data_IF_142580627471
#
_entry.id   IF_142580627471
#
_cell.length_a   1.000
_cell.length_b   1.000
_cell.length_c   1.000
_cell.angle_alpha   90.00
_cell.angle_beta   90.00
_cell.angle_gamma   90.00
#
_symmetry.space_group_name_H-M   'P 1'
#
loop_
_entity.id
_entity.type
_entity.pdbx_description
1 polymer ?
#
# COMPACT_ATOMS: atom_id res chain seq x y z
N UNK A 1 51.22 1.31 -21.38
CA UNK A 1 51.36 1.51 -19.87
C UNK A 1 49.97 1.68 -19.19
N UNK A 2 48.95 1.02 -18.91
CA UNK A 2 47.67 0.98 -18.30
C UNK A 2 47.97 0.81 -17.18
N UNK A 3 47.60 1.97 -16.18
CA UNK A 3 47.76 1.80 -14.95
C UNK A 3 46.23 1.21 -14.21
N UNK A 4 46.01 0.15 -13.83
CA UNK A 4 45.27 -0.37 -12.73
C UNK A 4 44.98 0.09 -11.61
N UNK A 5 44.30 1.29 -11.65
CA UNK A 5 43.21 1.74 -10.65
C UNK A 5 42.64 0.64 -9.08
N UNK A 6 43.68 0.20 -8.29
CA UNK A 6 42.89 -0.77 -7.37
C UNK A 6 42.42 0.09 -6.23
N UNK A 7 40.66 -0.04 -6.55
CA UNK A 7 40.07 0.25 -5.28
C UNK A 7 40.03 -0.39 -4.29
N UNK A 8 40.52 0.84 -3.65
CA UNK A 8 40.84 0.04 -2.05
C UNK A 8 39.67 0.29 -1.63
N UNK A 9 39.13 -1.06 -1.08
CA UNK A 9 38.14 -1.07 -0.02
C UNK A 9 38.85 -0.72 1.11
N UNK A 10 38.05 -0.17 2.00
CA UNK A 10 38.23 0.20 2.93
C UNK A 10 37.44 -0.82 4.11
N UNK A 11 37.89 -1.55 5.02
CA UNK A 11 37.54 -2.55 5.85
C UNK A 11 36.60 -1.31 6.67
N UNK A 12 35.47 -1.98 7.04
CA UNK A 12 34.77 -2.30 7.68
C UNK A 12 34.33 -0.76 8.89
N UNK A 13 32.98 0.16 8.30
CA UNK A 13 32.55 0.38 9.78
C UNK A 13 31.43 -1.04 9.65
N UNK A 14 31.42 -1.70 10.71
CA UNK A 14 30.14 -2.59 11.08
C UNK A 14 28.87 -1.62 10.67
N UNK A 15 28.32 -1.51 9.45
CA UNK A 15 26.98 -1.18 9.60
C UNK A 15 26.18 -1.41 10.50
N UNK A 16 25.48 -0.51 11.06
CA UNK A 16 24.01 -1.07 12.49
C UNK A 16 23.37 -2.10 11.06
N UNK A 17 23.01 -2.68 11.44
CA UNK A 17 21.88 -3.13 10.99
C UNK A 17 20.58 -3.13 11.46
N UNK A 18 20.19 -2.69 10.35
CA UNK A 18 18.75 -1.24 10.07
C UNK A 18 17.69 -2.02 9.63
N UNK A 19 17.02 -1.61 11.42
CA UNK A 19 15.51 -2.49 11.32
C UNK A 19 14.21 -1.41 10.44
N UNK A 20 13.68 -2.41 9.63
CA UNK A 20 12.39 -2.28 8.74
C UNK A 20 11.33 -2.54 8.92
N UNK A 21 10.34 -1.68 9.57
CA UNK A 21 9.06 -1.48 10.05
C UNK A 21 8.40 -2.18 8.25
N UNK A 22 7.41 -3.17 9.08
CA UNK A 22 6.69 -3.55 7.38
C UNK A 22 4.81 -3.79 7.88
N UNK A 23 4.32 -3.06 7.77
CA UNK A 23 2.75 -2.75 8.36
C UNK A 23 1.97 -3.68 6.94
N UNK A 24 1.15 -5.07 7.37
CA UNK A 24 0.44 -5.76 6.29
C UNK A 24 -0.95 -5.53 6.77
N UNK A 25 -1.80 -6.08 5.86
CA UNK A 25 -3.30 -6.70 6.24
C UNK A 25 -2.99 -8.06 6.38
N UNK A 26 -4.30 -8.52 7.05
CA UNK A 26 -3.89 -10.07 7.50
C UNK A 26 -3.89 -10.67 6.07
N UNK A 27 -4.21 -10.61 5.04
CA UNK A 27 -4.44 -11.44 4.32
C UNK A 27 -3.07 -11.33 2.97
N UNK A 28 -2.03 -10.88 3.57
CA UNK A 28 -1.18 -10.25 2.49
C UNK A 28 0.59 -10.73 2.99
N UNK A 29 0.48 -12.43 2.97
CA UNK A 29 1.39 -13.60 2.69
C UNK A 29 1.71 -13.46 1.92
N UNK A 30 1.28 -13.58 0.57
CA UNK A 30 1.78 -13.12 -0.49
C UNK A 30 2.79 -12.19 -1.22
N UNK A 31 2.75 -11.17 -0.43
CA UNK A 31 3.18 -9.82 -0.98
C UNK A 31 4.32 -10.16 -0.25
N UNK A 32 4.16 -10.54 0.99
CA UNK A 32 5.59 -10.78 2.05
C UNK A 32 6.64 -11.45 1.79
N UNK A 33 5.79 -12.36 1.06
CA UNK A 33 6.91 -13.67 0.42
C UNK A 33 7.74 -13.32 -0.74
N UNK A 34 7.06 -12.40 -1.83
CA UNK A 34 7.62 -11.87 -2.66
C UNK A 34 8.75 -10.69 -2.65
N UNK A 35 8.22 -9.41 -1.44
CA UNK A 35 8.57 -8.80 -1.12
C UNK A 35 10.63 -8.68 -0.89
N UNK A 36 10.38 -10.12 0.31
CA UNK A 36 11.47 -10.59 1.04
C UNK A 36 12.39 -11.28 0.14
N UNK A 37 11.85 -12.55 -0.96
CA UNK A 37 12.81 -12.45 -2.37
C UNK A 37 13.08 -12.08 -2.83
N UNK A 38 12.67 -11.07 -3.34
CA UNK A 38 12.74 -9.32 -4.10
C UNK A 38 14.02 -8.63 -3.54
N UNK A 39 13.99 -8.45 -1.86
CA UNK A 39 14.81 -7.88 -1.03
C UNK A 39 16.36 -8.86 -1.34
N UNK A 40 16.69 -10.09 -1.02
CA UNK A 40 17.41 -10.94 -1.07
C UNK A 40 18.16 -11.31 -2.48
N UNK A 41 17.42 -10.92 -3.67
CA UNK A 41 17.82 -11.07 -4.57
C UNK A 41 18.57 -9.64 -4.91
N UNK A 42 18.65 -8.59 -4.40
CA UNK A 42 18.98 -7.16 -4.19
C UNK A 42 20.47 -7.61 -3.08
N UNK A 43 20.44 -8.60 -3.12
CA UNK A 43 21.69 -8.93 -1.87
C UNK A 43 21.61 -7.92 -0.37
N UNK A 44 20.59 -7.57 -0.48
CA UNK A 44 20.19 -7.52 1.10
C UNK A 44 19.54 -8.70 1.94
N UNK A 45 20.41 -8.99 2.98
CA UNK A 45 20.11 -10.17 3.92
C UNK A 45 19.73 -10.18 5.49
N UNK A 46 18.43 -10.88 5.51
CA UNK A 46 17.71 -10.07 6.94
C UNK A 46 19.03 -10.88 7.80
N UNK A 47 18.93 -10.60 9.20
CA UNK A 47 20.17 -10.62 10.29
C UNK A 47 21.74 -10.37 9.66
N UNK A 48 21.93 -9.76 8.55
CA UNK A 48 22.97 -9.31 8.33
C UNK A 48 23.67 -7.88 8.13
N UNK A 49 22.07 -7.10 6.94
CA UNK A 49 21.87 -5.93 6.64
C UNK A 49 21.04 -5.28 7.26
N UNK A 50 19.99 -5.68 7.19
CA UNK A 50 18.68 -5.56 8.16
C UNK A 50 17.81 -6.42 8.98
N UNK A 51 17.25 -6.04 9.76
CA UNK A 51 15.87 -6.61 10.15
C UNK A 51 14.75 -6.11 10.01
N UNK A 52 13.31 -6.89 9.81
CA UNK A 52 12.29 -7.04 9.03
C UNK A 52 11.30 -7.13 10.68
N UNK A 53 10.71 -5.94 10.91
CA UNK A 53 9.99 -5.67 12.33
C UNK A 53 8.62 -6.05 11.76
N UNK A 54 8.12 -6.85 11.47
CA UNK A 54 6.96 -7.69 10.77
C UNK A 54 5.49 -7.37 12.12
N UNK A 55 4.37 -6.27 11.15
CA UNK A 55 3.16 -6.03 11.80
C UNK A 55 2.42 -6.61 10.93
N UNK A 56 1.20 -7.45 11.01
CA UNK A 56 0.42 -7.48 10.63
C UNK A 56 -1.34 -7.05 11.34
N UNK A 57 -2.12 -6.50 10.65
CA UNK A 57 -3.09 -6.16 11.20
C UNK A 57 -4.24 -7.47 11.89
N UNK A 58 -5.02 -7.58 12.65
CA UNK A 58 -5.66 -8.01 13.56
C UNK A 58 -6.97 -7.68 14.61
N UNK A 59 -6.36 -8.09 15.60
CA UNK A 59 -7.67 -7.54 16.64
C UNK A 59 -6.57 -5.78 17.17
N UNK A 60 -5.70 -5.73 16.64
CA UNK A 60 -5.08 -4.16 16.75
C UNK A 60 -5.19 -3.73 15.45
N UNK A 61 -5.65 -2.60 15.60
CA UNK A 61 -5.46 -1.73 14.34
C UNK A 61 -4.48 -1.29 13.42
N UNK A 62 -4.24 -0.92 12.19
CA UNK A 62 -3.12 0.05 11.71
C UNK A 62 -2.61 0.66 12.82
N UNK A 63 -3.44 1.59 13.20
CA UNK A 63 -2.50 2.89 14.12
C UNK A 63 -1.94 2.51 15.29
N UNK A 64 -2.56 1.15 15.70
CA UNK A 64 -1.42 0.61 16.84
C UNK A 64 -0.14 0.66 16.92
N UNK A 65 -0.12 -0.23 15.56
CA UNK A 65 0.84 -1.10 15.19
C UNK A 65 1.90 -0.01 14.36
N UNK A 66 1.13 1.09 13.71
CA UNK A 66 2.25 2.00 13.24
C UNK A 66 2.78 2.61 13.98
N UNK A 67 2.24 2.84 15.58
CA UNK A 67 2.58 3.64 16.55
C UNK A 67 3.53 3.22 17.23
N UNK A 68 3.22 1.28 17.22
CA UNK A 68 4.90 0.35 17.93
C UNK A 68 5.86 0.54 16.62
N UNK A 69 5.94 0.86 15.09
CA UNK A 69 6.97 0.95 14.89
C UNK A 69 7.51 1.99 14.82
N UNK A 70 6.64 3.06 14.66
CA UNK A 70 7.75 4.28 15.12
C UNK A 70 8.21 4.35 16.67
N UNK A 71 7.89 4.00 17.54
CA UNK A 71 8.01 4.07 19.10
C UNK A 71 9.25 3.24 19.21
N UNK A 72 9.86 2.03 18.32
CA UNK A 72 10.87 1.37 17.94
C UNK A 72 12.09 1.78 17.09
N UNK A 73 11.78 3.04 16.71
CA UNK A 73 12.46 3.95 15.99
C UNK A 73 13.24 3.18 14.71
N UNK A 74 12.26 2.47 13.81
CA UNK A 74 12.72 1.60 12.61
C UNK A 74 13.51 2.91 11.84
N UNK A 75 14.02 2.43 10.68
CA UNK A 75 14.82 3.22 9.69
C UNK A 75 13.85 3.63 8.63
N UNK A 76 12.92 2.51 7.84
CA UNK A 76 11.74 2.67 7.44
C UNK A 76 10.39 2.21 7.74
N UNK A 77 9.42 2.60 6.89
CA UNK A 77 8.42 1.78 6.74
C UNK A 77 8.08 1.23 5.79
N UNK A 78 7.79 -0.15 5.31
CA UNK A 78 6.96 -0.27 4.19
C UNK A 78 5.70 -0.84 4.41
N UNK A 79 4.55 0.16 3.93
CA UNK A 79 3.07 0.19 4.08
C UNK A 79 2.65 -0.85 3.17
N UNK A 80 1.68 -1.67 3.44
CA UNK A 80 1.00 -2.79 1.87
C UNK A 80 -0.53 -2.20 1.76
N UNK A 81 -1.02 -1.79 1.31
CA UNK A 81 -2.10 -0.86 0.76
C UNK A 81 -2.63 0.56 1.82
N UNK A 82 -3.67 0.80 1.13
CA UNK A 82 -3.99 2.58 1.20
C UNK A 82 -4.30 2.54 3.05
N UNK A 83 -4.89 1.66 3.80
CA UNK A 83 -5.14 1.97 4.99
C UNK A 83 -3.90 2.06 5.90
N UNK A 84 -2.78 1.37 5.67
CA UNK A 84 -1.50 0.62 5.96
C UNK A 84 -0.39 2.12 5.92
N UNK A 85 -0.48 2.62 4.88
CA UNK A 85 0.13 3.65 4.41
C UNK A 85 -0.38 4.90 5.13
N UNK A 86 -1.57 5.18 5.10
CA UNK A 86 -2.80 6.28 5.34
C UNK A 86 -1.86 5.86 7.02
N UNK A 87 -2.09 5.31 8.10
CA UNK A 87 -1.58 5.04 9.25
C UNK A 87 -0.22 5.31 9.63
N UNK A 88 0.81 4.29 8.91
CA UNK A 88 1.81 5.29 8.98
C UNK A 88 1.92 6.59 8.90
N UNK A 89 1.54 7.35 7.90
CA UNK A 89 1.80 8.94 7.48
C UNK A 89 0.97 9.59 8.73
N UNK A 90 0.22 8.99 9.17
CA UNK A 90 -0.22 9.48 10.44
C UNK A 90 0.44 9.73 11.74
N UNK A 91 0.99 8.16 11.77
CA UNK A 91 1.91 8.22 12.95
C UNK A 91 3.12 9.24 12.94
N UNK A 92 3.96 9.42 12.12
CA UNK A 92 5.08 9.85 11.78
C UNK A 92 5.52 10.91 10.52
N UNK A 93 6.03 11.84 10.21
CA UNK A 93 6.52 12.46 9.52
C UNK A 93 7.57 12.67 9.44
N UNK A 94 8.71 11.71 9.65
CA UNK A 94 10.13 12.13 9.78
C UNK A 94 10.68 10.75 9.15
N UNK A 95 10.19 9.08 9.73
CA UNK A 95 10.52 8.06 9.02
C UNK A 95 10.08 7.76 8.02
N UNK A 96 10.77 7.87 6.85
CA UNK A 96 10.25 7.62 5.69
C UNK A 96 9.61 6.20 5.14
N UNK A 97 8.36 6.37 4.60
CA UNK A 97 7.43 5.50 4.09
C UNK A 97 7.46 4.75 2.85
N UNK A 98 7.77 3.99 2.21
CA UNK A 98 7.30 3.37 1.41
C UNK A 98 6.10 2.38 1.03
N UNK A 99 5.55 3.26 0.53
CA UNK A 99 3.62 2.35 0.23
C UNK A 99 3.76 1.76 -1.01
N UNK A 100 3.21 0.61 -1.06
CA UNK A 100 2.35 -0.03 -2.25
C UNK A 100 0.72 0.19 -1.69
N UNK A 101 -0.02 0.90 -2.72
CA UNK A 101 -1.28 1.06 -2.27
C UNK A 101 -2.12 1.19 -3.70
N UNK A 102 -3.47 1.44 -3.54
CA UNK A 102 -4.08 1.35 -4.71
C UNK A 102 -4.00 2.33 -5.64
N UNK A 103 -3.84 3.63 -5.07
CA UNK A 103 -3.83 5.40 -5.53
C UNK A 103 -3.14 6.10 -4.87
N UNK A 104 -1.96 6.65 -4.72
CA UNK A 104 -1.36 7.10 -3.48
C UNK A 104 -1.38 8.58 -3.63
N UNK A 105 -1.63 9.27 -5.20
CA UNK A 105 -2.23 10.64 -5.78
C UNK A 105 -3.19 10.40 -4.90
N UNK A 106 -4.15 10.18 -5.89
CA UNK A 106 -5.96 10.55 -5.36
C UNK A 106 -6.41 10.30 -3.89
N UNK A 107 -5.69 8.93 -3.29
CA UNK A 107 -5.82 9.40 -1.97
C UNK A 107 -5.51 10.49 -1.17
N UNK A 108 -4.45 11.45 -1.44
CA UNK A 108 -4.21 12.19 -0.84
C UNK A 108 -2.34 11.79 0.35
N UNK A 109 -2.57 10.86 -0.58
CA UNK A 109 -0.98 10.22 0.46
C UNK A 109 0.38 11.03 -0.09
N UNK A 110 0.58 10.98 -1.54
CA UNK A 110 1.36 11.75 -2.29
C UNK A 110 1.14 13.37 -2.95
N UNK A 111 1.76 14.23 -3.29
CA UNK A 111 1.15 15.12 -4.07
C UNK A 111 1.07 14.45 -5.45
N UNK A 112 2.22 14.00 -5.92
CA UNK A 112 2.83 13.63 -7.44
C UNK A 112 3.38 12.14 -7.44
N UNK A 113 3.63 11.30 -8.24
CA UNK A 113 4.30 9.95 -8.31
C UNK A 113 5.79 10.78 -8.66
N UNK A 114 6.25 11.75 -8.89
CA UNK A 114 7.52 12.62 -9.74
C UNK A 114 7.89 13.61 -8.13
N UNK A 115 6.87 14.05 -7.87
CA UNK A 115 6.95 15.15 -6.68
C UNK A 115 6.44 14.18 -5.49
N UNK A 116 6.78 13.91 -4.70
CA UNK A 116 5.64 13.50 -3.49
C UNK A 116 5.42 13.96 -2.04
N UNK A 117 6.69 14.93 -2.15
CA UNK A 117 6.32 15.93 -1.18
C UNK A 117 6.23 15.89 0.22
N UNK A 118 6.40 14.75 0.73
CA UNK A 118 6.71 14.20 2.29
C UNK A 118 7.70 13.02 2.66
N UNK A 119 7.28 12.54 3.29
CA UNK A 119 7.55 11.00 3.84
C UNK A 119 7.63 9.79 3.04
N UNK A 120 6.53 9.97 2.36
CA UNK A 120 6.20 8.81 1.79
C UNK A 120 6.29 9.04 0.06
N UNK A 121 6.42 7.60 -0.31
CA UNK A 121 6.87 7.06 -1.85
C UNK A 121 6.37 5.92 -2.22
N UNK A 122 6.51 5.50 -3.28
CA UNK A 122 5.83 4.25 -3.39
C UNK A 122 5.63 3.79 -4.57
N UNK A 123 4.50 2.69 -4.87
CA UNK A 123 4.05 1.80 -6.01
C UNK A 123 2.47 2.67 -5.68
N UNK A 124 2.17 3.05 -6.77
CA UNK A 124 0.93 3.20 -6.91
C UNK A 124 0.13 2.53 -7.98
N UNK A 125 -1.01 1.64 -7.78
CA UNK A 125 -1.33 0.76 -8.48
C UNK A 125 -2.44 1.41 -9.64
N UNK A 126 -2.71 2.76 -9.54
CA UNK A 126 -3.90 3.84 -10.47
C UNK A 126 -5.34 3.02 -10.68
N UNK A 127 -5.53 2.39 -9.60
CA UNK A 127 -6.38 1.27 -9.59
C UNK A 127 -8.04 2.20 -9.68
N UNK A 128 -7.84 3.65 -9.12
CA UNK A 128 -9.29 3.90 -9.40
C UNK A 128 -9.53 4.60 -10.80
N UNK A 129 -8.40 5.19 -11.51
CA UNK A 129 -9.06 5.05 -13.10
C UNK A 129 -9.15 3.82 -13.18
N UNK A 130 -8.48 2.93 -13.34
CA UNK A 130 -8.96 1.73 -13.57
C UNK A 130 -10.50 0.99 -13.82
N UNK A 131 -10.83 1.58 -12.60
CA UNK A 131 -12.56 1.16 -12.24
C UNK A 131 -12.79 1.81 -13.39
N UNK A 132 -12.84 2.78 -13.71
CA UNK A 132 -13.97 3.65 -14.71
C UNK A 132 -13.57 2.70 -16.31
N UNK A 133 -12.74 2.06 -16.47
CA UNK A 133 -12.62 1.20 -17.94
C UNK A 133 -13.06 0.24 -17.40
N UNK A 134 -13.17 -0.40 -16.35
CA UNK A 134 -13.75 -1.90 -15.72
C UNK A 134 -15.55 -1.40 -16.15
N UNK A 135 -16.14 -0.45 -15.77
CA UNK A 135 -17.30 0.08 -15.89
C UNK A 135 -17.57 0.00 -17.71
N UNK A 136 -16.79 0.36 -18.83
CA UNK A 136 -16.83 0.67 -19.76
C UNK A 136 -16.98 -1.05 -20.25
N UNK A 137 -15.93 -1.37 -19.65
CA UNK A 137 -16.04 -3.01 -20.46
C UNK A 137 -17.03 -3.67 -19.83
N UNK A 138 -17.57 -3.63 -19.03
CA UNK A 138 -19.07 -4.26 -18.13
C UNK A 138 -20.07 -3.98 -19.43
N UNK A 139 -20.09 -3.06 -20.05
CA UNK A 139 -20.96 -2.37 -20.86
C UNK A 139 -21.06 -2.99 -22.18
N UNK A 140 -19.91 -3.26 -22.22
CA UNK A 140 -19.38 -3.81 -24.10
C UNK A 140 -19.76 -5.50 -23.87
N UNK A 141 -19.92 -5.56 -22.24
CA UNK A 141 -19.97 -7.62 -22.37
C UNK A 141 -21.53 -8.01 -21.63
N UNK A 142 -22.33 -7.05 -20.74
CA UNK A 142 -23.69 -6.82 -20.65
C UNK A 142 -24.35 -5.94 -21.02
N UNK A 143 -24.84 -5.96 -22.40
CA UNK A 143 -25.06 -4.69 -23.01
C UNK A 143 -26.46 -4.89 -22.55
N UNK A 144 -27.51 -5.77 -21.91
CA UNK A 144 -28.66 -5.30 -21.40
C UNK A 144 -28.51 -5.18 -19.81
N UNK A 145 -27.41 -5.11 -19.16
CA UNK A 145 -27.19 -4.98 -17.47
C UNK A 145 -27.97 -3.45 -17.32
N UNK A 146 -29.12 -3.18 -16.87
CA UNK A 146 -29.85 -2.17 -16.47
C UNK A 146 -29.52 -1.73 -14.88
N UNK A 147 -28.66 -2.19 -14.03
CA UNK A 147 -28.15 -2.03 -12.41
C UNK A 147 -26.64 -2.65 -12.13
N UNK A 148 -26.02 -2.09 -11.79
CA UNK A 148 -24.77 -1.94 -11.48
C UNK A 148 -24.30 -1.38 -9.73
N UNK A 149 -23.89 -2.60 -9.54
CA UNK A 149 -23.62 -2.77 -7.69
C UNK A 149 -22.66 -2.51 -7.66
N UNK A 150 -21.93 -1.47 -6.93
CA UNK A 150 -20.93 -1.88 -6.14
C UNK A 150 -20.38 -1.90 -4.49
N UNK A 151 -18.98 -2.44 -4.22
CA UNK A 151 -19.40 -3.33 -2.87
C UNK A 151 -17.57 -2.30 -2.43
N UNK A 152 -17.81 -1.43 -1.22
CA UNK A 152 -16.63 -0.55 -1.11
C UNK A 152 -16.62 -0.55 0.52
N UNK A 153 -15.40 0.05 1.33
CA UNK A 153 -15.31 0.11 2.42
C UNK A 153 -15.45 1.16 2.87
N UNK A 154 -16.35 1.83 3.27
CA UNK A 154 -17.04 3.58 3.17
C UNK A 154 -15.37 4.25 4.43
N UNK A 155 -14.69 3.46 5.05
CA UNK A 155 -13.38 4.27 5.65
C UNK A 155 -11.98 3.69 4.95
N UNK A 156 -11.99 3.02 3.94
CA UNK A 156 -10.82 3.74 3.09
C UNK A 156 -11.08 4.80 1.86
N UNK A 157 -10.04 5.35 2.57
CA UNK A 157 -9.45 6.65 1.55
C UNK A 157 -9.87 6.31 -0.18
N UNK A 158 -9.05 4.75 -0.30
CA UNK A 158 -9.44 5.16 -1.44
C UNK A 158 -10.73 4.64 -2.03
N UNK A 159 -11.89 4.40 -1.18
CA UNK A 159 -12.89 4.56 -1.63
C UNK A 159 -13.45 5.59 -2.71
N UNK A 160 -13.83 7.00 -1.84
CA UNK A 160 -14.44 8.33 -2.84
C UNK A 160 -13.53 8.33 -4.12
N UNK A 161 -12.63 8.40 -4.12
CA UNK A 161 -12.08 8.34 -5.57
C UNK A 161 -12.30 6.78 -6.65
N UNK A 162 -12.59 6.26 -6.29
CA UNK A 162 -12.48 4.35 -6.54
C UNK A 162 -14.24 4.48 -7.47
N UNK A 163 -15.45 4.96 -6.18
CA UNK A 163 -16.57 5.53 -6.69
C UNK A 163 -16.66 6.67 -7.43
N UNK A 164 -15.86 7.76 -7.48
CA UNK A 164 -16.30 9.28 -8.75
C UNK A 164 -15.55 8.84 -10.01
N UNK A 165 -14.85 7.60 -9.73
CA UNK A 165 -14.71 7.32 -11.49
C UNK A 165 -15.57 6.02 -12.00
N UNK A 166 -16.05 4.89 -10.76
CA UNK A 166 -17.02 3.92 -11.47
C UNK A 166 -18.22 5.39 -12.07
N UNK A 167 -18.85 6.16 -11.15
CA UNK A 167 -19.89 7.08 -11.14
C UNK A 167 -19.86 7.80 -12.54
N UNK A 168 -18.85 8.08 -12.75
CA UNK A 168 -18.21 9.34 -14.63
C UNK A 168 -18.45 7.92 -15.38
N UNK A 169 -17.93 7.01 -15.40
CA UNK A 169 -17.96 6.00 -16.75
C UNK A 169 -19.29 5.43 -16.89
N UNK A 170 -19.99 5.24 -15.63
CA UNK A 170 -21.36 4.72 -15.57
C UNK A 170 -22.46 5.74 -16.01
N UNK A 171 -22.43 6.78 -16.22
CA UNK A 171 -23.41 8.09 -16.93
C UNK A 171 -23.70 7.62 -18.11
N UNK A 172 -25.41 7.29 -18.06
CA UNK A 172 -26.18 6.81 -19.41
C UNK A 172 -26.38 5.23 -18.64
N UNK A 173 -26.54 4.68 -17.71
CA UNK A 173 -26.89 3.81 -16.85
C UNK A 173 -27.96 4.33 -15.80
N UNK A 174 -29.60 4.02 -16.00
CA UNK A 174 -30.23 3.90 -15.01
C UNK A 174 -29.83 3.70 -13.40
N UNK A 175 -29.07 4.23 -13.19
CA UNK A 175 -28.48 4.18 -12.07
C UNK A 175 -29.45 4.58 -10.69
N UNK A 176 -29.55 4.28 -9.70
CA UNK A 176 -30.18 4.51 -8.44
C UNK A 176 -28.72 4.19 -7.38
N UNK A 177 -27.99 5.02 -7.52
CA UNK A 177 -27.00 4.49 -6.22
C UNK A 177 -27.59 4.60 -4.58
N UNK A 178 -27.53 3.21 -4.05
CA UNK A 178 -27.40 3.03 -2.74
C UNK A 178 -26.07 2.72 -2.38
N UNK A 179 -25.73 3.81 -1.40
CA UNK A 179 -24.56 3.84 -0.75
C UNK A 179 -25.04 2.94 0.14
N UNK A 180 -24.45 1.43 0.01
CA UNK A 180 -24.02 0.67 1.17
C UNK A 180 -23.13 0.56 2.18
N UNK A 181 -24.06 1.22 3.74
CA UNK A 181 -23.06 2.02 4.33
C UNK A 181 -22.44 0.50 5.01
N UNK A 182 -21.52 0.26 5.77
CA UNK A 182 -20.86 -0.34 6.26
C UNK A 182 -21.34 -1.58 6.61
N UNK A 183 -20.71 -3.21 5.91
CA UNK A 183 -21.42 -4.42 6.69
C UNK A 183 -20.04 -4.59 8.07
N UNK A 184 -20.46 -4.52 9.08
CA UNK A 184 -19.00 -4.72 10.22
C UNK A 184 -18.85 -5.81 10.03
N UNK A 185 -17.46 -6.63 10.13
CA UNK A 185 -16.71 -7.91 9.77
C UNK A 185 -18.25 -8.79 10.67
N UNK A 186 -19.01 -9.69 10.11
CA UNK A 186 -19.01 -10.65 11.00
C UNK A 186 -18.13 -11.63 10.71
N UNK A 187 -17.44 -12.39 12.21
CA UNK A 187 -16.61 -13.55 11.84
C UNK A 187 -16.95 -14.59 11.00
N UNK A 188 -16.71 -14.81 10.21
CA UNK A 188 -17.02 -15.91 9.30
C UNK A 188 -17.19 -16.89 10.65
N UNK A 189 -17.98 -17.68 11.18
CA UNK A 189 -17.79 -18.97 11.81
C UNK A 189 -17.14 -19.97 11.19
N UNK A 190 -16.40 -20.63 11.16
CA UNK A 190 -15.40 -21.65 10.59
C UNK A 190 -16.55 -22.54 10.57
N UNK A 191 -16.82 -23.44 9.11
CA UNK A 191 -17.24 -25.05 8.49
C UNK A 191 -16.15 -25.72 9.03
#
# INVERSE_FOLDING_TARGET
MVAAVAATHSPGHAQAIRSVGVLLPRDADAFWAVFRAAMHERGYVEGRDLTFELRTVGERSFSDLAAELVGMNVALIVAHQTPAAQAARAATREIPIVAAAGDLVATGLIRSLSHPGGNVTGVSGMTAEMAGKCVELLREVLPQASRLAVLANSEDLFTAPFLDHVAHSSSGWPTGWRRLRHMPERPLKGR
#
